data_IF_307754234217
#
_entry.id   IF_307754234217
#
_cell.length_a   1.000
_cell.length_b   1.000
_cell.length_c   1.000
_cell.angle_alpha   90.00
_cell.angle_beta   90.00
_cell.angle_gamma   90.00
#
_symmetry.space_group_name_H-M   'P 1'
#
loop_
_entity.id
_entity.type
_entity.pdbx_description
1 polymer ?
#
# COMPACT_ATOMS: atom_id res chain seq x y z
N UNK A 1 1.51 -10.17 -19.28
CA UNK A 1 0.92 -9.20 -20.29
C UNK A 1 0.24 -8.19 -19.32
N UNK A 2 0.05 -6.77 -20.38
CA UNK A 2 -0.45 -5.75 -19.34
C UNK A 2 -2.01 -5.11 -19.35
N UNK A 3 -2.99 -5.73 -18.84
CA UNK A 3 -4.29 -5.01 -19.02
C UNK A 3 -4.67 -3.47 -18.16
N UNK A 4 -5.35 -2.70 -18.84
CA UNK A 4 -5.85 -1.53 -18.49
C UNK A 4 -7.51 -1.72 -17.86
N UNK A 5 -7.42 -1.13 -16.77
CA UNK A 5 -8.54 -0.89 -15.66
C UNK A 5 -8.16 -0.56 -14.63
N UNK A 6 -9.78 0.00 -13.83
CA UNK A 6 -9.57 0.60 -12.57
C UNK A 6 -10.20 -1.00 -11.90
N UNK A 7 -9.80 -0.96 -10.81
CA UNK A 7 -10.21 -1.91 -8.76
C UNK A 7 -11.42 -1.36 -8.77
N UNK A 8 -11.71 -0.10 -9.01
CA UNK A 8 -12.80 0.32 -8.91
C UNK A 8 -14.20 0.06 -10.30
N UNK A 9 -13.98 -0.62 -11.11
CA UNK A 9 -14.77 -1.31 -12.42
C UNK A 9 -14.50 -2.93 -11.72
N UNK A 10 -15.73 -3.57 -11.08
CA UNK A 10 -15.50 -4.89 -10.63
C UNK A 10 -16.15 -5.59 -12.16
N UNK A 11 -17.01 -5.16 -13.13
CA UNK A 11 -16.73 -6.01 -14.34
C UNK A 11 -16.00 -6.35 -15.23
N UNK A 12 -14.93 -5.49 -15.19
CA UNK A 12 -13.53 -5.51 -15.82
C UNK A 12 -12.34 -6.24 -14.85
N UNK A 13 -12.35 -5.72 -14.10
CA UNK A 13 -11.49 -6.91 -12.63
C UNK A 13 -11.71 -7.91 -12.95
N UNK A 14 -13.43 -8.75 -12.70
CA UNK A 14 -13.48 -9.63 -12.47
C UNK A 14 -13.65 -10.36 -13.66
N UNK A 15 -14.11 -10.07 -14.79
CA UNK A 15 -13.36 -10.57 -16.27
C UNK A 15 -11.90 -10.73 -16.39
N UNK A 16 -11.10 -10.04 -16.30
CA UNK A 16 -9.65 -10.32 -15.81
C UNK A 16 -9.40 -11.61 -15.25
N UNK A 17 -9.65 -11.23 -13.94
CA UNK A 17 -9.44 -12.65 -12.95
C UNK A 17 -9.80 -13.68 -13.50
N UNK A 18 -11.24 -13.84 -13.63
CA UNK A 18 -11.66 -14.94 -14.17
C UNK A 18 -11.07 -15.85 -15.25
N UNK A 19 -10.89 -14.81 -16.79
CA UNK A 19 -10.10 -15.76 -17.23
C UNK A 19 -8.73 -16.13 -17.30
N UNK A 20 -8.01 -15.28 -16.62
CA UNK A 20 -6.57 -15.49 -16.38
C UNK A 20 -6.61 -16.86 -15.01
N UNK A 21 -7.31 -16.53 -14.02
CA UNK A 21 -6.86 -17.55 -13.02
C UNK A 21 -5.74 -18.00 -11.93
N UNK A 22 -5.14 -16.52 -11.52
CA UNK A 22 -3.75 -16.32 -11.60
C UNK A 22 -4.20 -17.47 -9.77
N UNK A 23 -2.82 -17.79 -9.52
CA UNK A 23 -2.71 -18.57 -8.23
C UNK A 23 -2.39 -17.86 -6.90
N UNK A 24 -2.02 -16.24 -7.62
CA UNK A 24 -2.21 -14.96 -6.53
C UNK A 24 -2.51 -13.52 -6.85
N UNK A 25 -3.32 -13.21 -6.13
CA UNK A 25 -3.69 -11.77 -6.76
C UNK A 25 -2.37 -11.29 -5.31
N UNK A 26 -1.75 -10.14 -5.85
CA UNK A 26 -1.32 -8.99 -5.31
C UNK A 26 -2.01 -7.66 -4.92
N UNK A 27 -2.49 -7.53 -4.30
CA UNK A 27 -3.77 -6.03 -4.61
C UNK A 27 -2.90 -4.76 -3.97
N UNK A 28 -1.90 -3.91 -5.28
CA UNK A 28 -1.64 -2.69 -4.78
C UNK A 28 -2.45 -1.40 -5.04
N UNK A 29 -3.26 -1.55 -5.52
CA UNK A 29 -4.18 -0.33 -5.66
C UNK A 29 -4.62 0.17 -5.11
N UNK A 30 -4.36 1.53 -4.67
CA UNK A 30 -4.95 2.21 -3.93
C UNK A 30 -4.55 3.52 -4.01
N UNK A 31 -5.47 4.81 -3.43
CA UNK A 31 -5.09 6.51 -3.72
C UNK A 31 -4.58 6.60 -2.28
N UNK A 32 -3.02 6.63 -2.54
CA UNK A 32 -2.33 6.50 -1.50
C UNK A 32 -1.83 8.30 -0.76
N UNK A 33 -1.79 8.87 -1.83
CA UNK A 33 -1.69 9.96 -1.11
C UNK A 33 -2.76 11.13 -0.35
N UNK A 34 -2.16 11.14 0.53
CA UNK A 34 -2.77 11.86 2.20
C UNK A 34 -4.04 13.26 1.71
N UNK A 35 -3.11 14.22 1.02
CA UNK A 35 -3.81 15.46 0.94
C UNK A 35 -4.49 14.94 0.19
N UNK A 36 -4.61 14.23 -1.67
CA UNK A 36 -5.60 13.82 -2.42
C UNK A 36 -6.79 12.75 -1.41
N UNK A 37 -6.86 12.05 -0.77
CA UNK A 37 -7.54 11.51 -0.19
C UNK A 37 -8.49 12.50 1.15
N UNK A 38 -8.00 13.63 1.50
CA UNK A 38 -8.62 14.49 2.53
C UNK A 38 -9.57 15.41 1.15
N UNK A 39 -8.98 16.25 -0.19
CA UNK A 39 -9.55 16.86 -1.15
C UNK A 39 -10.71 16.04 -1.19
N UNK A 40 -10.35 14.29 -1.08
CA UNK A 40 -11.22 13.46 -1.90
C UNK A 40 -11.76 12.56 -1.36
N UNK A 41 -12.68 12.66 -0.25
CA UNK A 41 -13.12 11.49 0.53
C UNK A 41 -13.71 10.27 -0.50
N UNK A 42 -14.69 10.55 -1.23
CA UNK A 42 -15.32 9.95 -1.58
C UNK A 42 -14.55 8.89 -2.81
N UNK A 43 -13.29 9.46 -3.45
CA UNK A 43 -12.67 8.43 -4.44
C UNK A 43 -11.79 8.03 -3.70
N UNK A 44 -11.47 8.12 -2.47
CA UNK A 44 -10.39 7.23 -1.67
C UNK A 44 -11.35 6.17 -1.17
N UNK A 45 -12.55 6.42 -0.47
CA UNK A 45 -13.65 5.06 -0.54
C UNK A 45 -14.08 4.02 -1.67
N UNK A 46 -13.58 4.76 -3.00
CA UNK A 46 -14.74 3.93 -4.39
C UNK A 46 -12.88 3.45 -4.75
N UNK A 47 -11.53 3.92 -4.45
CA UNK A 47 -10.34 3.09 -4.78
C UNK A 47 -10.13 2.22 -3.78
N UNK A 48 -9.76 2.32 -2.36
CA UNK A 48 -9.54 1.81 -1.31
C UNK A 48 -10.41 0.93 -0.75
N UNK A 49 -11.68 1.27 -0.60
CA UNK A 49 -12.60 0.40 -0.33
C UNK A 49 -13.16 -0.40 -1.49
N UNK A 50 -13.78 0.14 -2.05
CA UNK A 50 -15.00 -0.65 -3.55
C UNK A 50 -14.09 -1.28 -4.01
N UNK A 51 -13.15 -0.66 -4.45
CA UNK A 51 -11.90 -1.66 -5.13
C UNK A 51 -11.48 -3.00 -4.79
N UNK A 52 -10.99 -2.36 -3.09
CA UNK A 52 -10.71 -3.80 -2.39
C UNK A 52 -11.84 -4.39 -2.35
N UNK A 53 -13.04 -4.25 -1.80
CA UNK A 53 -13.95 -5.33 -2.31
C UNK A 53 -14.37 -6.11 -3.63
N UNK A 54 -14.22 -5.30 -4.47
CA UNK A 54 -14.07 -5.97 -5.99
C UNK A 54 -13.15 -7.10 -6.50
N UNK A 55 -11.74 -6.70 -5.82
CA UNK A 55 -10.66 -8.10 -5.60
C UNK A 55 -11.38 -9.07 -4.63
N UNK A 56 -12.01 -8.71 -3.34
CA UNK A 56 -12.55 -9.66 -2.34
C UNK A 56 -13.01 -10.28 -3.61
N UNK A 57 -14.48 -10.07 -3.96
CA UNK A 57 -15.51 -10.64 -4.48
C UNK A 57 -15.14 -11.60 -5.35
N UNK A 58 -14.19 -11.01 -6.76
CA UNK A 58 -13.71 -12.06 -7.52
C UNK A 58 -12.66 -12.63 -7.21
N UNK A 59 -11.90 -12.80 -6.23
CA UNK A 59 -10.85 -13.80 -5.75
C UNK A 59 -12.16 -14.90 -5.11
N UNK A 60 -12.74 -14.86 -3.89
CA UNK A 60 -13.73 -15.90 -4.16
C UNK A 60 -14.49 -16.67 -4.67
N UNK A 61 -15.27 -15.54 -5.34
CA UNK A 61 -16.24 -16.04 -6.81
C UNK A 61 -15.42 -17.23 -7.77
N UNK A 62 -14.12 -16.33 -7.87
CA UNK A 62 -13.97 -17.73 -8.77
C UNK A 62 -12.77 -18.37 -8.07
N UNK A 63 -12.50 -18.85 -7.13
CA UNK A 63 -11.48 -19.69 -5.88
C UNK A 63 -10.01 -19.69 -6.12
N UNK A 64 -9.74 -18.34 -5.81
CA UNK A 64 -7.78 -18.01 -6.18
C UNK A 64 -7.68 -18.42 -4.70
N UNK A 65 -6.71 -19.16 -5.09
CA UNK A 65 -5.76 -19.80 -3.47
C UNK A 65 -5.70 -18.97 -2.52
N UNK A 66 -5.11 -17.83 -3.29
CA UNK A 66 -4.09 -16.70 -2.32
C UNK A 66 -4.43 -15.20 -2.50
N UNK A 67 -4.63 -14.27 -1.95
CA UNK A 67 -4.58 -12.54 -1.92
C UNK A 67 -4.39 -12.19 -0.95
N UNK A 68 -2.98 -11.00 -1.29
CA UNK A 68 -1.86 -10.06 -0.45
C UNK A 68 -2.34 -9.01 -0.77
N UNK A 69 -3.10 -8.63 0.16
CA UNK A 69 -3.17 -6.50 0.34
C UNK A 69 -1.88 -6.09 0.89
N UNK A 70 -1.82 -4.95 0.05
CA UNK A 70 -0.06 -4.07 0.88
C UNK A 70 -1.53 -2.88 1.70
N UNK A 71 -1.18 -2.62 2.70
CA UNK A 71 -1.21 -2.11 3.55
C UNK A 71 -0.34 -1.20 3.75
N UNK A 72 -0.56 0.21 5.07
CA UNK A 72 0.48 0.85 5.93
C UNK A 72 0.07 1.16 6.87
N UNK A 73 1.75 1.73 7.40
CA UNK A 73 1.53 1.70 8.73
C UNK A 73 0.50 2.72 9.77
N UNK A 74 -0.35 3.41 8.84
CA UNK A 74 -0.90 4.71 8.80
C UNK A 74 -2.41 4.12 9.72
N UNK A 75 -2.38 2.81 8.84
CA UNK A 75 -3.83 1.82 9.46
C UNK A 75 -3.57 1.57 10.86
N UNK A 76 -2.67 1.86 11.69
CA UNK A 76 -2.78 1.02 12.96
C UNK A 76 -3.34 2.48 13.91
N UNK A 77 -2.79 3.44 13.41
CA UNK A 77 -3.08 4.67 14.40
C UNK A 77 -3.89 5.53 13.70
N UNK A 78 -5.02 5.52 12.81
CA UNK A 78 -5.57 5.76 11.44
C UNK A 78 -6.40 7.10 12.43
N UNK A 79 -5.61 8.78 11.25
CA UNK A 79 -5.88 9.74 11.74
C UNK A 79 -6.31 11.06 10.50
N UNK A 80 -6.40 9.68 9.44
CA UNK A 80 -6.56 10.59 8.15
C UNK A 80 -7.37 9.75 7.47
N UNK A 81 -8.20 10.16 5.77
CA UNK A 81 -9.22 9.37 5.35
C UNK A 81 -8.17 8.17 4.37
N UNK A 82 -7.30 8.51 4.08
CA UNK A 82 -6.02 7.40 3.75
C UNK A 82 -5.68 6.15 4.91
N UNK A 83 -5.13 6.73 6.44
CA UNK A 83 -5.47 6.03 7.11
C UNK A 83 -6.53 5.25 7.51
N UNK A 84 -8.28 5.52 7.91
CA UNK A 84 -8.93 4.89 8.06
C UNK A 84 -9.56 4.08 7.27
N UNK A 85 -9.23 4.34 5.18
CA UNK A 85 -9.79 3.38 4.70
C UNK A 85 -8.92 2.39 4.36
N UNK A 86 -7.71 2.51 4.86
CA UNK A 86 -6.59 1.18 4.87
C UNK A 86 -6.65 0.33 5.83
N UNK A 87 -7.55 0.96 6.75
CA UNK A 87 -7.68 0.19 8.36
C UNK A 87 -8.76 -0.56 8.21
N UNK A 88 -9.77 -0.09 7.32
CA UNK A 88 -10.99 -0.91 7.05
C UNK A 88 -11.04 -1.61 6.17
N UNK A 89 -9.97 -1.72 5.24
CA UNK A 89 -9.72 -2.31 4.31
C UNK A 89 -9.13 -3.93 4.96
N UNK A 90 -7.97 -3.80 5.60
CA UNK A 90 -7.78 -4.83 6.23
C UNK A 90 -8.26 -5.61 7.07
N UNK A 91 -9.25 -5.35 7.71
CA UNK A 91 -10.51 -5.91 8.17
C UNK A 91 -11.00 -6.79 7.39
N UNK A 92 -11.64 -5.97 5.92
CA UNK A 92 -11.93 -6.61 5.41
C UNK A 92 -11.74 -7.81 4.56
N UNK A 93 -9.89 -7.88 4.26
CA UNK A 93 -9.25 -8.50 4.01
C UNK A 93 -9.14 -9.85 5.03
N UNK A 94 -9.18 -9.32 6.00
CA UNK A 94 -8.75 -10.73 6.93
C UNK A 94 -10.69 -11.35 7.34
N UNK A 95 -11.44 -10.75 7.22
CA UNK A 95 -13.07 -11.14 7.59
C UNK A 95 -12.91 -11.81 6.01
N UNK A 96 -12.64 -11.77 5.06
CA UNK A 96 -12.86 -12.53 3.66
C UNK A 96 -12.59 -13.90 3.70
N UNK A 97 -11.46 -14.21 4.08
CA UNK A 97 -10.96 -15.76 4.47
C UNK A 97 -12.64 -17.01 4.44
N UNK A 98 -11.86 -17.84 3.37
CA UNK A 98 -12.41 -19.62 2.90
C UNK A 98 -12.17 -20.65 3.05
N UNK A 99 -12.08 -21.50 3.11
CA UNK A 99 -11.66 -22.60 3.05
C UNK A 99 -10.79 -22.92 1.40
N UNK A 100 -10.89 -22.44 0.70
CA UNK A 100 -10.53 -22.33 -0.93
C UNK A 100 -9.93 -21.04 -1.08
N UNK A 101 -9.99 -19.81 -0.56
CA UNK A 101 -9.28 -18.12 -0.63
C UNK A 101 -8.88 -18.11 0.27
N UNK A 102 -7.70 -17.96 0.85
CA UNK A 102 -6.73 -17.40 1.86
C UNK A 102 -6.05 -16.08 2.17
N UNK A 103 -6.43 -15.01 2.58
CA UNK A 103 -5.90 -13.71 2.72
C UNK A 103 -4.84 -13.53 3.48
N UNK A 104 -4.11 -12.42 3.23
CA UNK A 104 -3.34 -11.62 4.19
C UNK A 104 -2.83 -10.00 3.77
N UNK A 105 -2.38 -9.48 4.64
CA UNK A 105 -1.90 -7.88 4.32
C UNK A 105 -0.91 -7.95 4.99
N UNK A 106 -0.09 -6.91 4.11
CA UNK A 106 1.39 -6.68 4.29
C UNK A 106 1.31 -5.17 4.83
N UNK A 107 1.66 -4.84 5.61
CA UNK A 107 2.43 -2.98 6.24
C UNK A 107 3.27 -2.94 5.66
N UNK A 108 3.23 -1.72 5.61
CA UNK A 108 4.62 -1.01 4.46
C UNK A 108 4.48 0.25 5.59
N UNK A 109 5.90 0.82 5.87
CA UNK A 109 6.06 2.28 6.09
C UNK A 109 6.01 2.92 5.00
N UNK A 110 7.26 4.05 5.08
CA UNK A 110 7.22 4.60 3.70
C UNK A 110 8.48 3.50 2.21
N UNK A 111 8.06 3.69 1.75
CA UNK A 111 9.19 3.15 0.61
C UNK A 111 9.76 3.73 -0.11
N UNK A 112 11.33 3.59 -0.01
CA UNK A 112 12.05 4.58 -0.34
C UNK A 112 11.99 5.03 -1.93
N UNK A 113 12.42 5.67 -2.36
CA UNK A 113 12.07 5.88 -4.06
C UNK A 113 10.82 5.08 -4.66
N UNK A 114 9.58 5.16 -4.20
CA UNK A 114 8.15 5.58 -4.50
C UNK A 114 7.96 6.46 -5.43
N UNK A 115 7.09 6.14 -6.44
CA UNK A 115 6.63 7.21 -6.99
C UNK A 115 5.44 8.53 -6.21
N UNK A 116 5.64 9.30 -6.75
CA UNK A 116 5.63 10.60 -5.15
C UNK A 116 5.95 10.73 -4.16
N UNK A 117 7.08 9.98 -3.83
CA UNK A 117 7.99 9.86 -2.48
C UNK A 117 8.57 10.90 -2.00
N UNK A 118 9.08 11.29 -0.89
CA UNK A 118 9.74 12.45 -0.85
C UNK A 118 10.94 12.55 -1.27
N UNK A 119 11.99 11.31 -0.98
CA UNK A 119 13.45 11.26 -1.98
C UNK A 119 13.31 11.52 -3.23
N UNK A 120 12.62 11.43 -3.73
CA UNK A 120 12.56 11.55 -5.59
C UNK A 120 12.18 13.05 -5.98
N UNK A 121 11.46 13.69 -5.25
CA UNK A 121 10.58 14.72 -4.89
C UNK A 121 11.99 15.49 -4.49
N UNK A 122 12.42 16.17 -3.40
CA UNK A 122 13.82 16.37 -2.70
C UNK A 122 14.94 16.38 -3.87
N UNK A 123 15.25 15.27 -4.15
CA UNK A 123 16.33 15.53 -5.46
C UNK A 123 16.02 15.91 -6.66
N UNK A 124 14.45 16.17 -6.85
CA UNK A 124 14.34 17.00 -8.16
C UNK A 124 14.05 18.66 -7.55
N UNK A 125 14.05 18.89 -6.66
CA UNK A 125 13.95 20.17 -6.41
C UNK A 125 15.87 20.99 -6.13
N UNK A 126 16.19 19.80 -5.42
CA UNK A 126 17.81 19.53 -5.54
C UNK A 126 18.47 20.48 -6.95
N UNK A 127 18.09 19.36 -7.94
CA UNK A 127 18.68 19.58 -9.05
C UNK A 127 18.18 20.92 -9.69
N UNK A 128 17.03 21.75 -9.12
CA UNK A 128 16.61 22.45 -9.70
C UNK A 128 17.20 23.91 -8.78
N UNK A 129 17.77 24.15 -7.57
CA UNK A 129 18.84 25.07 -6.46
C UNK A 129 17.15 25.23 -6.15
N UNK A 130 16.28 24.62 -5.57
CA UNK A 130 15.35 24.75 -5.03
C UNK A 130 15.60 24.59 -3.63
N UNK A 131 14.91 24.99 -2.50
CA UNK A 131 15.00 24.90 -0.98
C UNK A 131 14.08 23.52 -0.72
N UNK A 132 14.71 22.80 -0.03
CA UNK A 132 13.78 21.25 0.30
C UNK A 132 12.87 21.61 1.40
N UNK A 133 11.64 21.71 1.35
CA UNK A 133 10.35 21.76 1.78
C UNK A 133 10.25 20.34 3.33
N UNK A 134 10.26 20.85 5.06
CA UNK A 134 10.45 20.00 5.77
C UNK A 134 9.52 20.45 6.85
N UNK A 135 8.33 19.73 7.02
CA UNK A 135 7.35 20.17 8.02
C UNK A 135 7.91 20.66 9.14
N UNK A 136 8.98 19.36 10.18
CA UNK A 136 9.32 19.15 11.08
C UNK A 136 10.44 19.60 11.66
N UNK A 137 11.54 19.62 12.00
CA UNK A 137 13.31 19.05 12.11
C UNK A 137 13.10 18.10 12.73
N UNK A 138 11.80 17.30 13.69
CA UNK A 138 11.90 15.99 14.25
C UNK A 138 10.93 15.33 13.72
N UNK A 139 10.39 15.31 13.23
CA UNK A 139 9.73 14.80 12.39
C UNK A 139 10.79 13.08 11.42
N UNK A 140 10.12 12.19 12.30
CA UNK A 140 10.46 10.84 11.77
C UNK A 140 9.58 10.11 10.95
N UNK A 141 10.30 9.45 9.76
CA UNK A 141 9.31 8.21 9.15
C UNK A 141 9.52 6.74 9.23
N UNK A 142 9.26 5.84 8.88
CA UNK A 142 9.55 4.27 8.88
C UNK A 142 9.79 3.95 7.63
N UNK A 143 10.79 3.59 7.46
CA UNK A 143 11.18 3.32 6.08
C UNK A 143 11.49 2.35 5.87
N UNK A 144 11.20 1.79 4.31
CA UNK A 144 11.71 0.52 3.64
C UNK A 144 12.20 0.65 2.21
N UNK A 145 13.14 -0.23 2.02
CA UNK A 145 13.79 -0.49 0.55
C UNK A 145 12.10 -0.78 -0.04
N UNK A 146 12.69 -1.07 -1.39
CA UNK A 146 11.96 -1.92 -2.47
C UNK A 146 12.04 -3.05 -2.30
N UNK A 147 13.28 -3.68 -1.91
CA UNK A 147 13.81 -4.88 -2.18
C UNK A 147 12.49 -5.76 -0.57
N UNK A 148 13.48 -4.88 0.75
CA UNK A 148 12.12 -4.98 1.71
C UNK A 148 10.77 -5.36 1.80
N UNK A 149 9.86 -4.44 0.82
CA UNK A 149 9.12 -4.63 0.69
C UNK A 149 8.38 -5.68 -0.08
N UNK A 150 9.47 -5.84 -1.23
CA UNK A 150 9.00 -7.07 -2.10
C UNK A 150 9.64 -8.34 -1.78
N UNK A 151 10.01 -8.77 -0.36
CA UNK A 151 10.83 -9.65 0.72
C UNK A 151 9.48 -9.71 1.71
N UNK A 152 8.70 -9.00 2.15
CA UNK A 152 7.50 -8.92 2.66
C UNK A 152 6.45 -9.72 2.19
N UNK A 153 6.15 -9.09 0.99
CA UNK A 153 5.10 -9.30 0.06
C UNK A 153 5.06 -11.03 0.04
N UNK A 154 6.44 -11.90 -0.43
CA UNK A 154 6.92 -12.83 -1.19
C UNK A 154 6.83 -14.15 0.43
N UNK A 155 7.54 -13.58 1.69
CA UNK A 155 6.77 -14.02 2.68
C UNK A 155 5.43 -14.56 3.04
N UNK A 156 4.47 -13.07 2.57
CA UNK A 156 3.06 -13.38 3.18
C UNK A 156 2.89 -14.50 1.89
N UNK A 157 3.26 -14.82 1.20
CA UNK A 157 2.64 -15.86 0.11
C UNK A 157 3.24 -17.11 0.49
N UNK A 158 4.19 -17.23 0.90
CA UNK A 158 4.72 -18.75 1.62
C UNK A 158 3.99 -18.69 2.54
N UNK A 159 3.77 -17.94 3.50
CA UNK A 159 2.97 -18.62 4.89
C UNK A 159 1.80 -18.61 4.13
N UNK A 160 0.89 -17.93 3.31
CA UNK A 160 -0.44 -18.94 3.26
C UNK A 160 -0.64 -19.94 2.25
N UNK A 161 0.62 -20.36 1.64
CA UNK A 161 0.72 -21.82 1.81
C UNK A 161 0.42 -22.73 2.35
N UNK A 162 1.03 -22.65 3.61
CA UNK A 162 0.63 -23.25 4.72
C UNK A 162 -0.35 -23.13 5.83
N UNK A 163 -0.94 -24.05 6.36
CA UNK A 163 -2.46 -24.20 7.04
C UNK A 163 -2.66 -22.72 7.90
N UNK A 164 -2.13 -21.58 7.45
CA UNK A 164 -2.30 -20.89 8.47
C UNK A 164 -3.42 -19.99 8.30
N UNK A 165 -4.48 -19.42 8.89
CA UNK A 165 -5.62 -18.63 8.57
C UNK A 165 -5.24 -17.08 7.87
N UNK A 166 -6.30 -15.97 7.96
CA UNK A 166 -6.22 -14.66 7.39
C UNK A 166 -5.10 -13.89 8.45
N UNK A 167 -3.79 -13.34 8.16
CA UNK A 167 -3.38 -12.38 9.24
C UNK A 167 -2.54 -11.34 8.24
N UNK A 168 -1.91 -10.45 9.41
CA UNK A 168 -1.54 -9.44 9.11
C UNK A 168 0.33 -9.13 9.23
N UNK A 169 0.55 -9.38 8.25
CA UNK A 169 1.94 -9.19 8.21
C UNK A 169 2.98 -7.65 8.26
N UNK A 170 3.93 -8.15 9.12
CA UNK A 170 4.63 -6.29 9.18
C UNK A 170 5.94 -7.03 9.65
N UNK A 171 6.86 -5.99 9.28
CA UNK A 171 8.47 -6.44 9.88
C UNK A 171 8.57 -5.13 10.65
N UNK A 172 9.86 -5.38 11.39
CA UNK A 172 10.76 -4.07 12.21
C UNK A 172 10.73 -3.25 11.46
N UNK A 173 10.60 -1.83 11.19
CA UNK A 173 11.40 -0.96 10.09
C UNK A 173 12.05 -0.01 10.89
N UNK A 174 13.31 0.49 9.71
CA UNK A 174 13.92 1.64 10.12
C UNK A 174 13.34 2.91 10.52
N UNK A 175 13.57 3.69 11.99
CA UNK A 175 13.12 4.66 11.74
C UNK A 175 14.17 6.03 11.50
N UNK A 176 13.80 6.60 10.50
CA UNK A 176 14.65 8.03 9.70
C UNK A 176 14.31 8.97 10.03
N UNK A 177 15.13 9.98 10.88
CA UNK A 177 14.70 11.44 11.24
C UNK A 177 14.58 12.18 9.69
N UNK A 178 13.81 12.79 9.24
CA UNK A 178 13.68 13.74 8.33
C UNK A 178 14.58 14.84 7.47
N UNK A 179 14.85 15.55 8.58
CA UNK A 179 15.76 16.75 8.66
C UNK A 179 17.35 15.57 8.27
N UNK A 180 17.66 14.69 9.05
CA UNK A 180 19.06 13.92 8.85
C UNK A 180 19.23 13.73 7.73
N UNK A 181 17.68 12.95 7.03
CA UNK A 181 18.25 12.83 5.79
C UNK A 181 17.78 13.84 4.43
N UNK A 182 17.13 15.11 4.69
CA UNK A 182 17.27 16.39 3.83
C UNK A 182 18.63 16.59 3.69
N UNK A 183 19.39 17.12 5.12
CA UNK A 183 21.09 17.48 4.83
C UNK A 183 21.76 16.58 4.25
N UNK A 184 21.16 15.13 3.72
CA UNK A 184 22.05 14.41 3.08
C UNK A 184 22.19 14.84 1.43
N UNK A 185 21.26 15.36 1.25
CA UNK A 185 20.90 15.87 0.14
C UNK A 185 21.07 17.35 -0.25
N UNK A 186 20.89 18.23 0.80
CA UNK A 186 20.86 19.92 0.80
C UNK A 186 21.05 20.40 1.67
N UNK A 187 21.77 21.29 1.90
CA UNK A 187 21.83 22.44 3.19
C UNK A 187 20.59 23.21 2.98
N UNK A 188 20.30 23.38 1.80
CA UNK A 188 19.22 24.57 1.97
C UNK A 188 17.67 23.88 2.22
N UNK A 189 17.39 24.35 3.24
CA UNK A 189 16.03 23.67 3.69
C UNK A 189 15.30 24.17 4.48
N UNK A 190 13.86 24.30 3.64
CA UNK A 190 12.62 25.54 3.98
C UNK A 190 11.85 24.49 5.31
N UNK A 191 11.06 24.78 6.19
CA UNK A 191 10.83 24.82 7.45
C UNK A 191 9.17 25.86 7.18
#
# INVERSE_FOLDING_TARGET
>A
QIILGSVEDYLTLHTTISKIKPDVIIHAAALKHIDSAEISPIQAVKSNIIGSLNVINSAVTESIPMTVAISTDKACCADSNYGYTKALMEKMFLEAHTLKTKFSVCRFGNVSHSHGSVIPFWLGLHAENKPLPLTHESMNRLMFSREEAANLVHEAVIKLEGDIESFVLIQKMKTVNMLKLAKLISENIEY
#
